data_IF_779555760440
#
_entry.id   IF_779555760440
#
_cell.length_a   1.000
_cell.length_b   1.000
_cell.length_c   1.000
_cell.angle_alpha   90.00
_cell.angle_beta   90.00
_cell.angle_gamma   90.00
#
_symmetry.space_group_name_H-M   'P 1'
#
loop_
_entity.id
_entity.type
_entity.pdbx_description
1 polymer ?
#
# COMPACT_ATOMS: atom_id res chain seq x y z
N UNK A 1 -6.24 -9.21 -1.02
CA UNK A 1 -6.73 -8.48 -2.12
C UNK A 1 -6.19 -6.98 -1.42
N UNK A 2 -5.28 -6.45 -2.55
CA UNK A 2 -4.69 -5.29 -2.75
C UNK A 2 -5.56 -4.20 -2.29
N UNK A 3 -4.84 -2.97 -1.67
CA UNK A 3 -5.65 -1.78 -1.79
C UNK A 3 -4.38 -0.60 -1.68
N UNK A 4 -5.13 0.45 -2.70
CA UNK A 4 -4.26 1.13 -3.08
C UNK A 4 -4.98 2.53 -2.12
N UNK A 5 -4.21 3.46 -1.65
CA UNK A 5 -4.43 4.71 -0.64
C UNK A 5 -3.60 5.89 -1.44
N UNK A 6 -4.64 7.11 -2.37
CA UNK A 6 -3.82 7.96 -2.84
C UNK A 6 -3.54 8.53 -1.38
N UNK A 7 -2.58 9.69 -1.19
CA UNK A 7 -2.57 11.02 -0.16
C UNK A 7 -2.15 12.08 -1.18
N UNK A 8 -2.08 13.03 -0.92
CA UNK A 8 -1.84 14.81 -1.48
C UNK A 8 -0.20 14.32 -0.34
N UNK A 9 0.32 15.93 -1.23
CA UNK A 9 1.29 16.14 -0.91
C UNK A 9 1.85 16.93 0.70
N UNK A 10 0.27 16.74 1.45
CA UNK A 10 0.51 17.31 3.04
C UNK A 10 0.14 16.01 3.94
N UNK A 11 0.34 14.86 2.76
CA UNK A 11 -0.12 13.15 3.46
C UNK A 11 -1.46 13.48 3.56
N UNK A 12 -2.39 14.12 3.27
CA UNK A 12 -3.85 13.60 3.36
C UNK A 12 -4.68 12.45 2.39
N UNK A 13 -5.28 11.85 3.20
CA UNK A 13 -5.66 10.63 2.61
C UNK A 13 -6.93 11.28 1.54
N UNK A 14 -7.27 10.92 -0.62
CA UNK A 14 -7.77 11.66 -0.76
C UNK A 14 -8.76 10.78 -1.41
N UNK A 15 -8.03 9.10 -1.61
CA UNK A 15 -9.13 8.33 -2.14
C UNK A 15 -8.48 6.66 -1.67
N UNK A 16 -9.49 6.02 -2.54
CA UNK A 16 -9.10 4.68 -1.48
C UNK A 16 -9.15 3.52 -3.08
N UNK A 17 -8.59 2.73 -3.13
CA UNK A 17 -9.03 1.94 -4.63
C UNK A 17 -8.83 0.39 -4.34
N UNK A 18 -10.10 -1.12 -4.27
CA UNK A 18 -9.13 -2.14 -4.32
C UNK A 18 -9.94 -3.22 -5.79
N UNK A 19 -9.74 -2.16 -6.39
CA UNK A 19 -10.25 -2.96 -8.03
C UNK A 19 -8.22 -3.47 -8.87
N UNK A 20 -7.85 -4.77 -8.65
CA UNK A 20 -7.11 -4.76 -9.12
C UNK A 20 -6.63 -4.15 -10.64
N UNK A 21 -7.39 -4.10 -11.65
CA UNK A 21 -7.01 -3.90 -12.80
C UNK A 21 -6.64 -1.83 -12.59
N UNK A 22 -7.12 -1.50 -12.03
CA UNK A 22 -7.01 -0.03 -11.93
C UNK A 22 -6.04 0.37 -10.77
N UNK A 23 -5.51 -0.27 -10.02
CA UNK A 23 -4.32 -1.07 -9.25
C UNK A 23 -3.12 -0.89 -10.05
N UNK A 24 -3.64 -1.91 -10.87
CA UNK A 24 -2.38 -2.10 -11.63
C UNK A 24 -2.17 -0.89 -12.89
N UNK A 25 -3.11 -0.63 -13.33
CA UNK A 25 -2.96 0.32 -14.44
C UNK A 25 -1.84 1.21 -13.56
N UNK A 26 -2.23 2.17 -12.36
CA UNK A 26 -1.86 3.71 -11.69
C UNK A 26 -0.86 2.63 -11.26
N UNK A 27 -0.23 1.83 -10.52
CA UNK A 27 1.45 1.80 -10.24
C UNK A 27 2.01 1.40 -11.45
N UNK A 28 1.66 0.94 -12.57
CA UNK A 28 1.98 1.06 -13.75
C UNK A 28 2.73 2.29 -14.18
N UNK A 29 2.41 3.57 -14.04
CA UNK A 29 2.21 4.83 -14.47
C UNK A 29 3.76 5.15 -13.78
N UNK A 30 4.58 4.49 -12.31
CA UNK A 30 5.38 4.75 -11.47
C UNK A 30 6.30 3.69 -11.98
N UNK A 31 6.18 2.64 -12.66
CA UNK A 31 6.97 1.68 -13.12
C UNK A 31 6.79 0.46 -12.21
N UNK A 32 5.88 0.34 -10.86
CA UNK A 32 5.83 -0.73 -9.98
C UNK A 32 4.28 -1.57 -10.31
N UNK A 33 5.06 -2.65 -10.22
CA UNK A 33 4.26 -4.15 -10.85
C UNK A 33 4.26 -4.81 -9.52
N UNK A 34 3.13 -5.22 -9.39
CA UNK A 34 2.40 -6.34 -8.41
C UNK A 34 1.84 -7.86 -8.93
N UNK A 35 1.90 -8.51 -7.82
CA UNK A 35 0.74 -9.63 -8.26
C UNK A 35 0.99 -10.37 -7.17
N UNK A 36 -0.04 -12.48 -7.54
CA UNK A 36 -0.20 -13.10 -6.57
C UNK A 36 0.41 -14.46 -7.16
N UNK A 37 1.13 -14.70 -6.17
CA UNK A 37 1.24 -16.20 -6.50
C UNK A 37 2.96 -16.33 -6.80
N UNK A 38 3.46 -17.51 -7.31
CA UNK A 38 4.90 -17.59 -7.81
C UNK A 38 5.46 -16.86 -8.99
N UNK A 39 6.24 -15.84 -8.91
CA UNK A 39 6.43 -15.03 -9.67
C UNK A 39 8.22 -15.10 -9.90
N UNK A 40 8.79 -15.32 -11.06
CA UNK A 40 10.47 -15.49 -11.93
C UNK A 40 10.76 -13.96 -11.08
N UNK A 41 11.61 -14.23 -9.73
CA UNK A 41 12.74 -13.57 -9.68
C UNK A 41 11.88 -12.19 -8.46
N UNK A 42 10.70 -12.46 -8.41
CA UNK A 42 10.39 -11.77 -7.01
C UNK A 42 9.93 -12.75 -5.68
N UNK A 43 10.21 -12.17 -4.55
CA UNK A 43 9.90 -12.17 -3.63
C UNK A 43 8.31 -12.16 -3.12
N UNK A 44 7.60 -12.94 -2.99
CA UNK A 44 6.30 -13.46 -2.34
C UNK A 44 6.51 -13.10 -0.82
N UNK A 45 5.26 -12.05 -0.13
CA UNK A 45 5.56 -11.48 1.02
C UNK A 45 5.20 -12.74 1.97
N UNK A 46 5.42 -13.49 3.32
CA UNK A 46 4.76 -14.15 4.36
C UNK A 46 3.70 -13.85 4.82
N UNK A 47 3.89 -12.36 5.07
CA UNK A 47 2.71 -11.78 5.64
C UNK A 47 1.76 -10.15 4.86
N UNK A 48 1.53 -9.83 5.82
CA UNK A 48 0.67 -8.67 4.95
C UNK A 48 1.99 -7.58 4.75
N UNK A 49 1.86 -6.47 3.76
CA UNK A 49 2.81 -5.18 4.50
C UNK A 49 2.28 -4.19 3.62
N UNK A 50 2.68 -3.10 4.05
CA UNK A 50 2.40 -1.64 3.50
C UNK A 50 3.37 -1.33 2.57
N UNK A 51 2.98 -0.68 1.60
CA UNK A 51 4.22 0.27 0.99
C UNK A 51 4.26 1.53 0.39
N UNK A 52 4.97 2.51 0.95
CA UNK A 52 4.83 3.94 0.28
C UNK A 52 5.71 4.13 -0.17
N UNK A 53 4.96 4.59 -1.71
CA UNK A 53 5.55 5.17 -2.93
C UNK A 53 5.53 6.65 -2.99
N UNK A 54 6.38 7.69 -3.01
CA UNK A 54 6.67 9.11 -3.44
C UNK A 54 6.31 9.42 -4.49
N UNK A 55 5.07 10.39 -4.76
CA UNK A 55 5.10 10.91 -6.18
C UNK A 55 4.92 12.19 -6.54
N UNK A 56 4.96 12.65 -7.61
CA UNK A 56 5.32 14.31 -7.54
C UNK A 56 4.11 14.95 -6.83
N UNK A 57 2.91 14.38 -6.88
CA UNK A 57 1.80 15.10 -5.99
C UNK A 57 1.53 14.29 -4.70
N UNK A 58 1.92 13.48 -4.01
CA UNK A 58 1.67 13.11 -2.68
C UNK A 58 2.75 11.73 -2.43
N UNK A 59 1.69 10.44 -2.31
CA UNK A 59 2.39 9.58 -1.72
C UNK A 59 1.38 8.20 -2.11
N UNK A 60 1.41 7.69 -2.55
CA UNK A 60 0.73 6.31 -2.97
C UNK A 60 1.12 5.28 -1.82
N UNK A 61 0.25 4.82 -0.55
CA UNK A 61 -0.02 3.51 0.03
C UNK A 61 -0.95 2.23 -0.32
N UNK A 62 0.25 1.02 -0.50
CA UNK A 62 -0.12 0.25 -1.02
C UNK A 62 0.03 -1.37 -0.16
N UNK A 63 -1.26 -1.04 0.54
CA UNK A 63 -1.57 -2.55 1.20
C UNK A 63 -1.30 -3.61 0.73
N UNK A 64 -0.82 -5.04 0.63
CA UNK A 64 -0.69 -6.11 0.26
C UNK A 64 -1.17 -7.54 1.12
N UNK A 65 -1.51 -8.65 1.30
CA UNK A 65 -1.28 -9.52 1.77
C UNK A 65 -0.02 -10.52 1.49
N UNK A 66 0.06 -11.69 2.87
CA UNK A 66 0.41 -12.85 2.29
C UNK A 66 0.42 -13.79 1.47
N UNK A 67 1.26 -14.12 0.29
CA UNK A 67 1.45 -14.48 -0.71
C UNK A 67 1.21 -13.68 -2.26
N UNK A 68 1.12 -12.62 -2.10
CA UNK A 68 1.44 -11.48 -3.06
C UNK A 68 2.86 -10.76 -2.93
N UNK A 69 3.39 -10.07 -4.20
CA UNK A 69 4.39 -9.64 -4.71
C UNK A 69 4.60 -8.33 -5.11
N UNK A 70 5.68 -7.57 -4.71
CA UNK A 70 5.72 -6.23 -5.09
C UNK A 70 7.03 -5.62 -6.04
N UNK A 71 6.75 -5.14 -7.17
CA UNK A 71 8.22 -4.84 -7.53
C UNK A 71 8.21 -3.52 -7.91
N UNK A 72 9.42 -3.03 -7.16
CA UNK A 72 9.94 -1.30 -7.38
C UNK A 72 10.82 -1.10 -8.12
N UNK A 73 11.15 -0.20 -9.16
CA UNK A 73 11.87 0.16 -9.88
C UNK A 73 13.46 0.79 -9.13
N UNK A 74 14.48 -0.04 -9.51
CA UNK A 74 15.68 0.05 -9.01
C UNK A 74 16.06 1.60 -8.77
N UNK A 75 16.19 1.71 -7.06
CA UNK A 75 16.31 3.37 -6.93
C UNK A 75 15.42 4.59 -6.89
N UNK A 76 14.29 3.82 -7.25
CA UNK A 76 12.62 4.51 -6.72
C UNK A 76 12.74 4.57 -5.36
N UNK A 77 12.59 5.93 -4.65
CA UNK A 77 12.61 5.71 -2.84
C UNK A 77 11.21 5.13 -2.61
N UNK A 78 11.08 4.39 -1.68
CA UNK A 78 9.98 3.33 -0.92
C UNK A 78 10.14 3.23 0.70
N UNK A 79 9.14 2.96 0.87
CA UNK A 79 8.99 2.74 2.61
C UNK A 79 8.32 1.50 2.36
N UNK A 80 8.71 0.27 2.94
CA UNK A 80 7.51 -0.76 3.56
C UNK A 80 7.57 -0.66 5.50
N UNK A 81 6.50 -0.99 5.75
CA UNK A 81 6.14 -1.20 6.87
C UNK A 81 5.32 -2.51 7.20
N UNK A 82 5.96 -3.53 7.75
CA UNK A 82 5.40 -4.95 7.90
C UNK A 82 4.47 -4.81 8.96
N UNK A 83 3.73 -3.86 9.93
CA UNK A 83 2.96 -3.79 10.77
C UNK A 83 4.03 -4.32 12.03
N UNK A 84 5.15 -4.01 12.38
CA UNK A 84 6.51 -3.82 13.33
C UNK A 84 6.62 -2.58 14.11
N UNK A 85 6.79 -2.61 15.32
CA UNK A 85 6.61 -1.47 16.13
C UNK A 85 7.44 -0.23 15.82
N UNK A 86 8.17 -0.63 14.84
CA UNK A 86 9.22 0.63 14.87
C UNK A 86 8.81 1.54 13.45
N UNK A 87 9.09 2.44 13.59
CA UNK A 87 8.48 3.37 12.36
C UNK A 87 9.57 3.29 11.15
N UNK A 88 9.23 3.34 10.03
CA UNK A 88 10.41 2.86 8.66
C UNK A 88 11.22 4.59 8.58
N UNK A 89 11.79 4.81 8.57
CA UNK A 89 12.82 5.87 8.56
C UNK A 89 12.59 6.46 7.46
N UNK A 90 12.86 7.77 7.73
CA UNK A 90 12.15 8.78 6.48
C UNK A 90 10.79 9.05 5.94
N UNK A 91 9.83 8.23 6.34
CA UNK A 91 8.70 8.19 6.42
C UNK A 91 7.76 9.36 7.37
N UNK A 92 7.20 10.50 6.39
CA UNK A 92 6.12 11.20 7.26
C UNK A 92 5.64 10.70 8.15
N UNK A 93 5.69 11.59 9.51
CA UNK A 93 4.95 11.38 10.31
C UNK A 93 3.44 11.35 10.34
N UNK A 94 2.88 11.81 9.38
CA UNK A 94 1.43 12.41 9.23
C UNK A 94 0.77 11.22 8.25
N UNK A 95 1.75 10.32 7.68
CA UNK A 95 1.30 9.07 7.03
C UNK A 95 0.92 7.87 7.80
N UNK A 96 -0.04 7.21 7.69
CA UNK A 96 -0.89 6.02 8.65
C UNK A 96 0.17 5.22 8.99
N UNK A 97 0.23 4.53 9.96
CA UNK A 97 1.55 3.42 9.59
C UNK A 97 0.38 2.06 9.33
N UNK A 98 0.93 1.08 9.21
CA UNK A 98 0.31 -0.25 9.10
C UNK A 98 -1.10 -0.59 9.81
N UNK A 99 -0.83 -0.60 10.76
CA UNK A 99 -2.43 -0.82 11.79
C UNK A 99 -3.53 0.26 11.82
N UNK A 100 -2.66 1.35 11.54
CA UNK A 100 -3.86 2.82 11.40
C UNK A 100 -4.46 2.96 10.11
N UNK A 101 -3.19 2.33 9.28
CA UNK A 101 -4.02 2.26 7.69
C UNK A 101 -4.85 1.49 7.48
N UNK A 102 -4.79 -0.10 7.91
CA UNK A 102 -5.66 -1.17 7.98
C UNK A 102 -6.99 -0.79 8.72
N UNK A 103 -6.92 -0.06 9.97
CA UNK A 103 -8.20 0.27 10.50
C UNK A 103 -9.14 1.14 9.42
N UNK A 104 -8.14 2.30 9.25
CA UNK A 104 -9.08 3.31 7.63
C UNK A 104 -9.75 2.78 6.83
N UNK A 105 -9.01 1.81 6.37
CA UNK A 105 -8.97 1.08 4.94
C UNK A 105 -10.50 0.00 5.47
N UNK A 106 -11.05 -0.54 6.86
CA UNK A 106 -11.64 -1.25 7.26
C UNK A 106 -12.92 -0.38 7.29
N UNK A 107 -12.33 0.79 8.52
CA UNK A 107 -13.84 1.69 8.68
C UNK A 107 -14.05 2.35 6.61
N UNK A 108 -13.83 2.53 6.10
CA UNK A 108 -14.32 2.79 4.88
C UNK A 108 -15.06 2.14 4.02
N UNK A 109 -14.37 0.52 3.86
CA UNK A 109 -14.48 -0.89 3.13
C UNK A 109 -15.89 -1.08 3.96
N UNK A 110 -16.25 -0.64 5.06
CA UNK A 110 -17.64 -1.41 5.60
C UNK A 110 -17.75 -2.63 5.31
N UNK A 111 -17.18 -3.41 6.37
CA UNK A 111 -17.60 -4.27 7.27
C UNK A 111 -19.45 -3.64 7.86
N UNK A 112 -20.01 -3.94 7.24
CA UNK A 112 -21.62 -3.20 7.75
C UNK A 112 -21.79 -4.74 8.12
N UNK A 113 -21.02 -5.56 9.31
CA UNK A 113 -21.70 -6.50 9.67
C UNK A 113 -21.89 -5.83 10.88
N UNK A 114 -23.73 -5.29 10.88
CA UNK A 114 -24.36 -4.36 12.44
C UNK A 114 -23.59 -5.01 13.60
N UNK A 115 -24.20 -3.73 14.34
CA UNK A 115 -24.24 -4.20 15.52
C UNK A 115 -25.87 -3.71 16.05
N UNK A 116 -27.01 -4.14 15.96
CA UNK A 116 -28.24 -3.40 17.07
C UNK A 116 -28.06 -3.28 17.52
#
# INVERSE_FOLDING_TARGET
MPVLAVFDGQANWRDTHVCDGWISDHLARHGVRWGRGEADGQRVLDSAGLFYLPTADGYLGLLVEGGEWVAIPAGAPHFFDAGEAASPDGLPAALPRFEAFVEEVLAMTGNDASDE
#
